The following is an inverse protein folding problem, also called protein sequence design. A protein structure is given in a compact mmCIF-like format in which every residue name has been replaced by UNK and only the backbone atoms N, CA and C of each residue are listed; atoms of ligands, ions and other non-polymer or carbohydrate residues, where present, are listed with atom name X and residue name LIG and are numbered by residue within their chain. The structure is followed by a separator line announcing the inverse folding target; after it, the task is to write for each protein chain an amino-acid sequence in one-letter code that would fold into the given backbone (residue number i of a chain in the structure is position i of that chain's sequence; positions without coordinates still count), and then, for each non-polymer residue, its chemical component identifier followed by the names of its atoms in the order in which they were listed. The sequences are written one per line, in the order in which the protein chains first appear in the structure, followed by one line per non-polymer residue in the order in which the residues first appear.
data_IF_486719065163
#
_entry.id   IF_486719065163
#
_cell.length_a   1.000
_cell.length_b   1.000
_cell.length_c   1.000
_cell.angle_alpha   90.00
_cell.angle_beta   90.00
_cell.angle_gamma   90.00
#
_symmetry.space_group_name_H-M   'P 1'
#
loop_
_entity.id
_entity.type
_entity.pdbx_description
1 polymer ?
#
# COMPACT_ATOMS: atom_id res chain seq x y z
N UNK A 1 -18.66 0.58 -9.40
CA UNK A 1 -17.55 -0.38 -9.35
C UNK A 1 -17.32 -0.96 -8.13
N UNK A 2 -16.70 -0.56 -7.10
CA UNK A 2 -16.24 -1.21 -5.77
C UNK A 2 -17.19 -2.23 -5.29
N UNK A 3 -18.27 -2.11 -5.80
CA UNK A 3 -19.13 -3.46 -4.82
C UNK A 3 -19.82 -3.84 -6.22
N UNK A 4 -19.45 -3.35 -7.14
CA UNK A 4 -19.66 -4.69 -8.47
C UNK A 4 -19.37 -5.85 -8.41
N UNK A 5 -20.24 -6.83 -8.91
CA UNK A 5 -19.49 -8.43 -9.18
C UNK A 5 -19.98 -8.74 -11.26
N UNK A 6 -20.14 -7.56 -11.73
CA UNK A 6 -20.10 -7.75 -13.14
C UNK A 6 -19.06 -7.28 -13.52
N UNK A 7 -17.99 -8.31 -14.66
CA UNK A 7 -16.86 -8.90 -15.00
C UNK A 7 -16.87 -7.86 -16.01
N UNK A 8 -18.40 -7.55 -17.09
CA UNK A 8 -17.96 -6.80 -18.00
C UNK A 8 -18.19 -5.32 -17.43
N UNK A 9 -18.92 -5.35 -16.44
CA UNK A 9 -18.58 -3.23 -16.14
C UNK A 9 -17.59 -3.03 -15.26
N UNK A 10 -17.06 -3.86 -14.63
CA UNK A 10 -15.44 -3.83 -14.18
C UNK A 10 -14.86 -3.53 -15.45
N UNK A 11 -14.36 -4.60 -16.63
CA UNK A 11 -13.64 -4.24 -17.60
C UNK A 11 -14.18 -2.87 -18.13
N UNK A 12 -15.26 -2.52 -18.62
CA UNK A 12 -15.60 -1.34 -18.99
C UNK A 12 -14.80 -0.13 -17.71
N UNK A 13 -14.87 -0.19 -16.54
CA UNK A 13 -14.51 1.14 -16.11
C UNK A 13 -13.11 0.98 -16.17
N UNK A 14 -12.35 -0.13 -15.77
CA UNK A 14 -10.91 -0.62 -16.31
C UNK A 14 -10.19 0.08 -17.12
N UNK A 15 -10.95 -0.17 -18.51
CA UNK A 15 -10.75 0.68 -20.03
C UNK A 15 -10.65 2.13 -19.91
N UNK A 16 -12.13 2.49 -19.50
CA UNK A 16 -12.45 3.65 -19.67
C UNK A 16 -11.48 4.95 -19.13
N UNK A 17 -11.38 4.25 -17.60
CA UNK A 17 -10.37 5.07 -16.52
C UNK A 17 -9.06 5.07 -17.82
N UNK A 18 -8.21 4.23 -18.18
CA UNK A 18 -6.94 4.26 -18.78
C UNK A 18 -6.92 5.05 -19.95
N UNK A 19 -7.81 4.92 -20.82
CA UNK A 19 -7.99 5.59 -21.93
C UNK A 19 -8.08 6.86 -22.18
N UNK A 20 -8.99 7.69 -20.72
CA UNK A 20 -8.71 8.55 -20.22
C UNK A 20 -7.72 9.05 -19.58
N UNK A 21 -6.51 8.41 -18.96
CA UNK A 21 -5.88 9.10 -18.87
C UNK A 21 -4.33 8.81 -19.59
N UNK A 22 -4.89 7.97 -20.48
CA UNK A 22 -3.15 8.13 -21.03
C UNK A 22 -2.54 9.27 -21.70
N UNK A 23 -3.68 10.12 -21.65
CA UNK A 23 -3.45 11.48 -22.43
C UNK A 23 -2.49 12.36 -21.32
N UNK A 24 -2.97 12.07 -20.39
CA UNK A 24 -2.66 13.32 -19.21
C UNK A 24 -1.31 12.42 -18.54
N UNK A 25 -1.14 11.07 -18.25
CA UNK A 25 -0.24 10.25 -18.00
C UNK A 25 0.96 10.70 -19.24
N UNK A 26 0.67 10.10 -20.22
CA UNK A 26 1.84 9.84 -20.74
C UNK A 26 3.15 11.50 -21.17
N UNK A 27 2.07 12.64 -21.34
CA UNK A 27 2.88 13.99 -21.86
C UNK A 27 3.56 14.24 -20.36
N UNK A 28 2.92 14.08 -19.31
CA UNK A 28 3.55 14.56 -18.09
C UNK A 28 4.80 13.68 -16.95
N UNK A 29 4.42 12.40 -17.43
CA UNK A 29 4.97 11.83 -16.70
C UNK A 29 6.41 11.43 -17.64
N UNK A 30 6.43 11.62 -19.63
CA UNK A 30 7.37 11.37 -19.86
C UNK A 30 8.40 12.77 -19.81
N UNK A 31 7.72 13.96 -19.30
CA UNK A 31 8.04 14.93 -19.44
C UNK A 31 9.55 14.77 -18.34
N UNK A 32 8.38 13.90 -16.74
CA UNK A 32 9.08 13.82 -15.66
C UNK A 32 10.66 12.72 -16.09
N UNK A 33 10.11 12.15 -16.62
CA UNK A 33 11.54 10.93 -16.96
C UNK A 33 12.58 11.41 -17.60
N UNK A 34 11.85 12.35 -18.55
CA UNK A 34 13.37 12.87 -19.65
C UNK A 34 14.13 14.08 -18.87
N UNK A 35 12.97 14.86 -17.80
CA UNK A 35 13.95 15.32 -17.10
C UNK A 35 14.90 15.15 -16.19
N UNK A 36 14.49 13.83 -15.80
CA UNK A 36 15.64 13.72 -14.69
C UNK A 36 16.66 12.65 -15.27
N UNK A 37 16.73 11.81 -16.52
CA UNK A 37 17.91 11.97 -17.26
C UNK A 37 18.54 13.20 -17.87
N UNK A 38 17.90 14.09 -18.28
CA UNK A 38 18.45 15.32 -18.53
C UNK A 38 19.73 15.94 -17.63
N UNK A 39 18.78 15.98 -16.41
CA UNK A 39 19.84 16.36 -14.84
C UNK A 39 20.31 15.56 -14.49
N UNK A 40 20.67 14.31 -14.74
CA UNK A 40 21.34 13.29 -14.64
C UNK A 40 22.74 13.17 -15.38
N UNK A 41 22.49 13.82 -16.91
CA UNK A 41 23.91 14.18 -18.09
C UNK A 41 24.66 15.27 -17.09
N UNK A 42 23.70 16.44 -17.11
CA UNK A 42 24.28 17.82 -16.34
C UNK A 42 25.14 17.59 -15.09
N UNK A 43 24.44 16.52 -14.63
CA UNK A 43 25.81 16.10 -13.23
C UNK A 43 26.21 15.02 -13.56
N UNK A 44 26.60 14.47 -15.09
CA UNK A 44 27.16 13.46 -14.46
C UNK A 44 27.13 12.12 -13.76
N UNK A 45 25.89 12.12 -13.49
CA UNK A 45 25.66 10.68 -12.63
C UNK A 45 24.88 10.00 -13.08
N UNK A 46 24.74 8.77 -12.67
CA UNK A 46 23.88 7.70 -13.20
C UNK A 46 22.09 7.99 -12.81
N UNK A 47 21.23 8.25 -13.64
CA UNK A 47 19.66 8.62 -13.77
C UNK A 47 19.43 7.86 -12.40
N UNK A 48 19.18 6.69 -12.05
CA UNK A 48 18.79 5.86 -10.96
C UNK A 48 19.30 6.43 -9.57
N UNK A 49 20.52 7.01 -9.85
CA UNK A 49 21.09 7.77 -8.23
C UNK A 49 20.33 8.63 -7.92
N UNK A 50 19.91 9.98 -8.91
CA UNK A 50 18.97 11.17 -8.61
C UNK A 50 17.37 10.39 -8.10
N UNK A 51 17.27 9.29 -8.53
CA UNK A 51 16.02 8.77 -8.75
C UNK A 51 15.46 8.46 -6.71
N UNK A 52 16.77 7.20 -6.81
CA UNK A 52 17.21 6.22 -5.72
C UNK A 52 17.77 6.85 -4.15
N UNK A 53 17.62 6.50 -2.93
CA UNK A 53 18.40 7.15 -2.18
C UNK A 53 19.82 5.73 -1.54
N UNK A 54 18.72 4.66 -2.26
CA UNK A 54 19.89 3.15 -2.09
C UNK A 54 20.49 2.84 -3.05
N UNK A 55 21.58 2.52 -3.29
CA UNK A 55 22.19 1.63 -4.09
C UNK A 55 20.78 0.66 -4.87
N UNK A 56 20.54 1.01 -6.58
CA UNK A 56 19.48 0.03 -6.79
C UNK A 56 19.75 -0.86 -7.48
N UNK A 57 20.61 -1.37 -7.59
CA UNK A 57 20.97 -2.67 -8.17
C UNK A 57 20.68 -3.47 -6.93
N UNK A 58 21.52 -3.07 -5.64
CA UNK A 58 21.41 -4.12 -4.20
C UNK A 58 20.28 -4.22 -4.20
N UNK A 59 19.77 -2.92 -4.21
CA UNK A 59 17.83 -2.87 -3.64
C UNK A 59 17.39 -3.57 -4.41
N UNK A 60 17.16 -3.87 -5.96
CA UNK A 60 16.57 -4.69 -6.68
C UNK A 60 16.56 -5.84 -6.70
N UNK A 61 17.89 -6.90 -5.98
CA UNK A 61 18.69 -7.71 -6.16
C UNK A 61 17.74 -8.26 -4.64
N UNK A 62 17.63 -7.49 -3.61
CA UNK A 62 16.94 -8.01 -2.28
C UNK A 62 15.70 -8.20 -2.63
N UNK A 63 15.25 -7.20 -3.33
CA UNK A 63 13.52 -7.23 -3.73
C UNK A 63 13.49 -8.32 -4.26
N UNK A 64 14.18 -8.72 -5.39
CA UNK A 64 13.91 -10.14 -6.51
C UNK A 64 14.17 -11.19 -5.53
N UNK A 65 15.06 -11.35 -4.34
CA UNK A 65 15.67 -12.30 -3.48
C UNK A 65 13.73 -12.17 -2.78
N UNK A 66 13.23 -11.26 -2.09
CA UNK A 66 12.14 -11.35 -1.17
C UNK A 66 10.72 -11.73 -1.95
N UNK A 67 11.00 -11.39 -3.43
CA UNK A 67 9.78 -11.89 -4.41
C UNK A 67 10.34 -13.50 -4.70
N UNK A 68 11.61 -14.29 -4.27
CA UNK A 68 11.42 -15.73 -4.87
C UNK A 68 11.19 -16.07 -3.32
N UNK A 69 11.67 -15.86 -2.36
CA UNK A 69 11.11 -16.50 -0.88
C UNK A 69 9.58 -16.39 -0.75
N UNK A 70 8.92 -15.70 -1.37
CA UNK A 70 7.47 -14.97 -1.08
C UNK A 70 6.62 -16.02 -2.18
N UNK A 71 7.60 -16.50 -3.23
CA UNK A 71 6.62 -16.84 -4.71
C UNK A 71 5.62 -18.23 -4.15
N UNK A 72 6.41 -19.52 -3.52
CA UNK A 72 5.56 -20.30 -3.13
C UNK A 72 4.07 -20.00 -2.33
N UNK A 73 4.00 -19.26 -1.72
CA UNK A 73 3.10 -18.72 -0.88
C UNK A 73 2.22 -18.02 -2.08
N UNK A 74 2.66 -16.98 -2.69
CA UNK A 74 2.19 -15.96 -3.44
C UNK A 74 1.32 -17.15 -4.58
N UNK A 75 2.15 -18.42 -5.12
CA UNK A 75 1.27 -18.89 -6.20
C UNK A 75 0.35 -19.45 -5.76
N UNK A 76 0.42 -20.41 -4.49
CA UNK A 76 -0.71 -21.15 -3.86
C UNK A 76 -2.19 -20.17 -3.48
N UNK A 77 -1.86 -18.91 -3.27
CA UNK A 77 -3.01 -17.90 -2.78
C UNK A 77 -3.28 -17.77 -4.48
N UNK A 78 -2.48 -17.20 -5.21
CA UNK A 78 -3.15 -17.15 -7.07
C UNK A 78 -4.06 -18.11 -7.58
N UNK A 79 -3.53 -19.10 -6.78
CA UNK A 79 -3.79 -20.58 -7.87
C UNK A 79 -5.23 -20.41 -7.31
N UNK A 80 -5.90 -20.57 -6.19
CA UNK A 80 -6.87 -20.00 -4.85
C UNK A 80 -8.27 -19.30 -5.94
N UNK A 81 -7.64 -17.69 -5.30
CA UNK A 81 -8.12 -16.65 -6.27
C UNK A 81 -8.30 -16.91 -7.60
N UNK A 82 -7.63 -17.69 -8.45
CA UNK A 82 -7.93 -18.06 -9.92
C UNK A 82 -8.96 -18.81 -9.64
N UNK A 83 -8.96 -19.91 -8.92
CA UNK A 83 -9.80 -20.67 -8.88
C UNK A 83 -11.09 -20.27 -8.92
N UNK A 84 -11.70 -19.34 -7.82
CA UNK A 84 -12.91 -19.16 -7.38
C UNK A 84 -13.20 -17.80 -8.61
N UNK A 85 -12.36 -17.08 -8.68
CA UNK A 85 -12.79 -16.26 -10.09
C UNK A 85 -13.11 -16.93 -11.26
N UNK A 86 -12.65 -17.95 -11.30
CA UNK A 86 -13.11 -19.21 -12.74
C UNK A 86 -14.46 -20.09 -12.35
N UNK A 87 -14.83 -19.86 -11.03
CA UNK A 87 -16.10 -20.46 -10.65
C UNK A 87 -17.08 -19.50 -10.92
N UNK A 88 -16.97 -18.57 -10.29
CA UNK A 88 -18.11 -17.25 -9.91
C UNK A 88 -18.14 -16.56 -11.99
N UNK A 89 -17.15 -16.02 -12.94
CA UNK A 89 -16.92 -15.96 -13.73
C UNK A 89 -17.22 -16.82 -15.24
N UNK A 90 -16.76 -17.98 -15.46
CA UNK A 90 -16.81 -18.89 -16.13
C UNK A 90 -15.19 -19.04 -16.83
N UNK A 91 -15.06 -20.18 -17.64
CA UNK A 91 -13.87 -20.36 -18.54
C UNK A 91 -13.83 -19.08 -19.54
N UNK A 92 -14.79 -18.64 -19.95
CA UNK A 92 -14.71 -17.91 -21.12
C UNK A 92 -14.03 -16.26 -20.36
N UNK A 93 -13.90 -16.08 -19.27
CA UNK A 93 -13.16 -14.86 -18.65
C UNK A 93 -12.26 -15.05 -17.41
N UNK A 94 -11.84 -16.27 -16.92
CA UNK A 94 -10.68 -16.77 -16.19
C UNK A 94 -10.37 -17.99 -16.52
N UNK A 95 -9.11 -18.03 -17.07
CA UNK A 95 -8.88 -19.28 -17.55
C UNK A 95 -7.82 -19.70 -16.22
N UNK A 96 -8.50 -21.50 -16.27
CA UNK A 96 -7.63 -22.21 -14.68
C UNK A 96 -6.23 -22.11 -15.20
N UNK A 97 -5.77 -22.24 -16.20
CA UNK A 97 -3.93 -22.22 -16.30
C UNK A 97 -3.49 -20.56 -17.18
N UNK A 98 -4.16 -19.82 -16.70
CA UNK A 98 -3.33 -18.57 -17.42
C UNK A 98 -3.67 -17.42 -16.28
N UNK A 99 -3.13 -16.13 -16.84
CA UNK A 99 -3.02 -15.02 -15.68
C UNK A 99 -4.40 -15.14 -15.76
N UNK A 100 -4.57 -13.83 -14.02
CA UNK A 100 -5.49 -13.32 -14.00
C UNK A 100 -6.02 -11.86 -14.20
N UNK A 101 -6.73 -11.60 -15.22
CA UNK A 101 -7.63 -10.40 -15.76
C UNK A 101 -7.44 -9.41 -14.56
N UNK A 102 -6.84 -8.40 -15.16
CA UNK A 102 -6.26 -7.04 -13.96
C UNK A 102 -7.54 -6.54 -13.25
N UNK A 103 -8.40 -6.35 -14.15
CA UNK A 103 -10.09 -5.60 -13.46
C UNK A 103 -10.37 -6.43 -12.60
N UNK A 104 -10.56 -7.60 -12.06
CA UNK A 104 -10.62 -9.24 -11.50
C UNK A 104 -9.79 -9.26 -10.58
N UNK A 105 -8.65 -9.18 -10.79
CA UNK A 105 -7.71 -8.99 -9.31
C UNK A 105 -7.60 -7.62 -8.51
N UNK A 106 -8.05 -6.71 -9.07
CA UNK A 106 -8.17 -5.11 -8.47
C UNK A 106 -9.35 -5.37 -7.83
N UNK A 107 -10.58 -6.40 -8.32
CA UNK A 107 -11.44 -6.51 -7.42
C UNK A 107 -11.11 -6.95 -6.39
N UNK A 108 -10.92 -8.28 -6.59
CA UNK A 108 -10.39 -9.27 -5.17
C UNK A 108 -9.48 -8.69 -3.83
N UNK A 109 -8.47 -8.01 -4.74
CA UNK A 109 -8.01 -6.82 -3.21
C UNK A 109 -9.45 -5.44 -2.66
N UNK A 110 -9.92 -5.16 -3.71
CA UNK A 110 -10.94 -4.05 -3.27
C UNK A 110 -11.73 -4.84 -2.28
N UNK A 111 -12.58 -6.03 -2.52
CA UNK A 111 -13.29 -6.57 -1.94
C UNK A 111 -12.94 -7.73 -1.00
N UNK A 112 -11.68 -7.80 -0.33
CA UNK A 112 -11.17 -9.03 0.68
C UNK A 112 -11.74 -8.67 1.85
N UNK A 113 -12.61 -7.43 2.02
CA UNK A 113 -13.25 -7.42 3.45
C UNK A 113 -14.70 -7.63 3.54
N UNK A 114 -15.25 -7.14 2.18
CA UNK A 114 -16.55 -6.84 1.73
C UNK A 114 -17.45 -8.03 1.83
N UNK A 115 -18.57 -7.82 2.09
CA UNK A 115 -19.84 -9.59 1.57
C UNK A 115 -19.20 -9.84 0.44
N UNK A 116 -20.00 -10.75 -0.13
CA UNK A 116 -20.14 -11.36 -1.47
C UNK A 116 -18.70 -11.44 -2.26
N UNK A 117 -17.18 -11.47 -1.70
CA UNK A 117 -15.99 -11.65 -1.98
C UNK A 117 -16.17 -13.15 -2.30
N UNK A 118 -14.76 -13.29 -3.03
CA UNK A 118 -14.40 -14.97 -3.21
C UNK A 118 -14.02 -15.82 -1.89
N UNK A 119 -13.99 -15.23 -0.63
CA UNK A 119 -14.11 -15.73 0.37
C UNK A 119 -15.48 -16.41 0.82
N UNK A 120 -16.36 -15.82 0.38
CA UNK A 120 -17.93 -15.76 1.05
C UNK A 120 -17.85 -17.40 1.34
N UNK A 121 -18.00 -18.41 0.64
CA UNK A 121 -18.24 -19.69 0.72
C UNK A 121 -17.31 -20.57 1.64
N UNK A 122 -16.18 -19.65 2.37
CA UNK A 122 -15.24 -20.58 3.10
C UNK A 122 -15.25 -19.80 4.33
N UNK A 123 -15.06 -18.04 4.46
CA UNK A 123 -14.84 -17.20 5.31
C UNK A 123 -16.27 -16.45 5.43
N UNK A 124 -17.12 -17.03 5.65
CA UNK A 124 -18.04 -15.62 5.30
C UNK A 124 -17.95 -14.30 6.07
N UNK A 125 -18.07 -13.11 5.44
CA UNK A 125 -17.84 -11.93 6.04
C UNK A 125 -18.82 -12.12 7.65
N UNK A 126 -20.21 -12.60 7.71
CA UNK A 126 -20.53 -12.67 9.15
C UNK A 126 -19.89 -13.02 10.13
N UNK A 127 -18.80 -14.09 10.03
CA UNK A 127 -17.79 -14.07 10.78
C UNK A 127 -17.35 -13.47 11.36
N UNK A 128 -16.97 -12.42 11.23
CA UNK A 128 -15.97 -11.52 11.38
C UNK A 128 -16.77 -10.14 12.22
N UNK A 129 -16.18 -9.43 13.33
CA UNK A 129 -16.54 -8.31 13.86
C UNK A 129 -17.17 -7.61 12.64
N UNK A 130 -17.61 -6.16 12.89
CA UNK A 130 -17.79 -5.67 12.68
C UNK A 130 -16.86 -4.57 13.36
N UNK A 131 -15.46 -4.06 12.83
CA UNK A 131 -14.69 -3.29 13.25
C UNK A 131 -14.84 -2.37 13.58
N UNK A 132 -15.85 -1.34 12.45
CA UNK A 132 -16.32 -0.43 12.80
C UNK A 132 -17.39 0.18 14.49
N UNK A 133 -17.44 -0.72 14.74
CA UNK A 133 -18.26 -0.60 16.12
C UNK A 133 -17.29 -0.74 17.14
N UNK A 134 -15.67 -1.20 16.70
CA UNK A 134 -15.13 -1.34 18.06
C UNK A 134 -14.65 0.41 18.40
N UNK A 135 -14.81 1.12 17.57
CA UNK A 135 -14.28 2.79 17.59
C UNK A 135 -15.24 3.88 17.57
N UNK A 136 -16.42 3.42 17.03
CA UNK A 136 -17.78 4.19 16.54
C UNK A 136 -18.05 5.19 17.98
N UNK A 137 -17.92 4.79 18.96
CA UNK A 137 -18.25 5.31 20.77
C UNK A 137 -16.72 6.97 20.60
N UNK A 138 -15.74 6.81 19.67
CA UNK A 138 -14.68 7.60 20.18
C UNK A 138 -14.76 8.68 19.08
N UNK A 139 -14.49 9.88 19.52
CA UNK A 139 -14.15 11.11 18.66
C UNK A 139 -12.69 10.79 18.06
N UNK A 140 -12.20 11.81 16.51
CA UNK A 140 -11.25 11.40 16.05
C UNK A 140 -10.01 11.67 16.59
N UNK A 141 -9.76 13.03 17.28
CA UNK A 141 -8.99 13.43 18.68
C UNK A 141 -8.79 11.84 19.36
N UNK A 142 -10.01 11.14 20.24
CA UNK A 142 -9.37 9.96 21.04
C UNK A 142 -8.74 9.07 20.07
N UNK A 143 -9.30 8.87 18.91
CA UNK A 143 -8.22 7.94 18.12
C UNK A 143 -6.61 8.07 18.00
N UNK A 144 -6.46 9.21 17.85
CA UNK A 144 -5.11 10.03 17.80
C UNK A 144 -4.28 9.60 18.72
N UNK A 145 -5.28 10.25 20.46
CA UNK A 145 -4.65 10.32 21.65
C UNK A 145 -4.64 8.25 21.65
N UNK A 146 -5.44 7.72 21.44
CA UNK A 146 -5.40 6.30 21.67
C UNK A 146 -3.85 5.53 20.73
N UNK A 147 -3.45 5.99 19.74
CA UNK A 147 -2.51 5.65 19.28
C UNK A 147 -1.15 6.23 19.67
N UNK A 148 -1.12 7.38 20.24
CA UNK A 148 -0.27 7.70 21.39
C UNK A 148 0.47 6.84 22.44
N UNK A 149 -0.90 6.47 23.14
CA UNK A 149 -1.07 5.51 24.20
C UNK A 149 -0.51 4.05 24.36
N UNK A 150 -0.61 3.89 22.67
CA UNK A 150 0.20 2.30 21.95
C UNK A 150 1.61 2.77 22.21
N UNK A 151 2.13 3.80 21.82
CA UNK A 151 3.87 4.09 21.75
C UNK A 151 4.32 4.42 22.89
N UNK A 152 3.40 5.11 23.92
CA UNK A 152 3.75 5.03 24.94
C UNK A 152 3.99 3.93 26.05
N UNK A 153 2.72 3.25 25.77
CA UNK A 153 2.79 1.88 26.55
C UNK A 153 4.02 1.29 25.82
N UNK A 154 5.15 1.05 24.82
CA UNK A 154 6.24 1.29 24.43
C UNK A 154 7.48 1.43 25.34
N UNK A 155 7.36 2.40 26.23
CA UNK A 155 8.26 3.22 26.45
C UNK A 155 8.97 4.58 25.79
N UNK A 156 8.20 4.62 24.41
CA UNK A 156 7.88 6.27 23.87
C UNK A 156 8.09 7.64 24.69
N UNK A 157 8.31 8.53 25.08
CA UNK A 157 7.86 9.68 25.70
C UNK A 157 6.13 10.22 24.99
N UNK A 158 5.72 10.85 25.65
CA UNK A 158 4.66 11.37 25.41
C UNK A 158 4.61 12.76 24.47
N UNK A 159 3.90 12.85 23.70
CA UNK A 159 4.29 14.09 22.74
C UNK A 159 3.94 15.43 23.69
N UNK A 160 4.76 15.76 23.04
CA UNK A 160 4.95 17.43 24.14
C UNK A 160 3.65 18.04 24.15
N UNK A 161 3.68 19.10 24.73
CA UNK A 161 2.02 20.22 24.92
C UNK A 161 2.06 21.03 23.76
N UNK A 162 3.29 21.41 23.45
CA UNK A 162 3.49 21.94 22.12
C UNK A 162 3.16 21.18 20.81
N UNK A 163 3.72 19.82 20.75
CA UNK A 163 2.59 19.50 19.44
C UNK A 163 1.36 19.16 19.45
N UNK A 164 0.48 19.18 20.70
CA UNK A 164 -0.89 18.88 20.64
C UNK A 164 -1.43 20.24 20.21
N UNK A 165 -0.63 21.22 20.78
CA UNK A 165 -1.26 22.72 20.64
C UNK A 165 -1.13 23.19 19.16
N UNK A 166 0.00 22.94 18.73
CA UNK A 166 0.62 24.07 17.44
C UNK A 166 0.82 22.90 16.29
N UNK A 167 1.02 21.91 16.38
CA UNK A 167 1.73 20.73 15.51
C UNK A 167 0.58 19.33 14.57
N UNK A 168 -0.46 19.18 15.65
CA UNK A 168 -1.82 18.56 15.92
C UNK A 168 -3.03 19.34 15.60
N UNK A 169 -3.26 19.53 13.72
CA UNK A 169 -4.34 20.20 13.51
C UNK A 169 -5.90 18.99 13.34
N UNK A 170 -6.94 19.80 13.31
CA UNK A 170 -8.45 19.42 12.83
C UNK A 170 -8.84 19.81 11.27
N UNK A 171 -8.79 18.98 9.98
CA UNK A 171 -9.61 20.24 8.82
C UNK A 171 -10.87 20.88 9.45
N UNK A 172 -10.20 21.74 8.95
CA UNK A 172 -11.44 22.71 8.43
C UNK A 172 -12.60 22.17 8.35
N UNK A 173 -13.93 22.33 8.55
CA UNK A 173 -15.26 21.68 8.32
C UNK A 173 -15.41 22.06 7.15
N UNK A 174 -15.34 23.34 6.58
CA UNK A 174 -15.83 23.49 5.05
C UNK A 174 -15.28 22.40 4.30
N UNK A 175 -14.03 21.45 4.29
CA UNK A 175 -14.18 20.62 2.99
C UNK A 175 -14.47 19.10 3.62
N UNK A 176 -15.63 18.60 4.18
CA UNK A 176 -15.84 17.04 4.81
C UNK A 176 -15.66 16.79 3.17
N UNK A 177 -14.24 16.08 2.57
CA UNK A 177 -14.27 15.15 1.50
C UNK A 177 -14.03 13.36 2.21
N UNK A 178 -15.09 12.81 1.93
CA UNK A 178 -15.38 11.13 2.20
C UNK A 178 -14.04 10.69 1.47
N UNK A 179 -12.83 10.79 1.12
CA UNK A 179 -11.61 10.54 1.31
C UNK A 179 -10.64 11.24 1.63
N UNK A 180 -10.43 11.68 3.08
CA UNK A 180 -10.25 12.77 3.77
C UNK A 180 -8.48 11.48 3.88
N UNK A 181 -7.57 11.76 3.87
CA UNK A 181 -5.84 11.37 4.23
C UNK A 181 -5.49 12.23 5.27
N UNK A 182 -5.07 11.54 6.44
CA UNK A 182 -4.76 12.43 7.07
C UNK A 182 -2.59 12.72 6.49
N UNK A 183 -2.57 14.28 6.28
CA UNK A 183 -1.35 14.75 6.09
C UNK A 183 -0.43 15.28 6.85
N UNK A 184 0.97 14.45 6.89
CA UNK A 184 2.20 14.54 7.61
C UNK A 184 2.92 15.39 6.82
N UNK A 185 3.53 16.28 7.43
CA UNK A 185 4.45 17.14 7.01
C UNK A 185 5.89 17.18 8.13
N UNK A 186 6.65 16.76 7.66
CA UNK A 186 7.85 15.88 8.37
C UNK A 186 9.11 17.14 8.37
N UNK A 187 9.34 18.52 9.55
CA UNK A 187 10.08 19.25 9.09
C UNK A 187 10.99 18.73 10.29
N UNK A 188 11.27 17.67 10.68
CA UNK A 188 12.51 17.55 11.82
C UNK A 188 13.22 18.50 12.13
N UNK A 189 13.16 19.15 13.55
CA UNK A 189 12.64 18.60 14.98
C UNK A 189 11.75 18.30 15.19
N UNK A 190 10.40 19.76 14.02
CA UNK A 190 8.94 19.79 14.29
C UNK A 190 8.32 18.60 13.23
N UNK A 191 7.08 17.99 14.04
CA UNK A 191 6.32 17.13 12.62
C UNK A 191 5.17 17.82 12.72
N UNK A 192 4.18 18.14 11.37
CA UNK A 192 2.55 18.46 11.66
C UNK A 192 2.17 17.30 11.58
N UNK A 193 0.84 17.19 12.16
CA UNK A 193 -0.28 16.17 12.05
C UNK A 193 -1.65 16.84 11.45
N UNK A 194 -1.67 16.76 10.50
CA UNK A 194 -3.33 16.82 10.17
C UNK A 194 -4.36 15.40 10.46
N UNK A 195 -5.11 15.21 11.01
CA UNK A 195 -5.64 14.20 11.17
C UNK A 195 -7.08 14.60 10.88
N UNK A 196 -7.89 13.20 10.37
CA UNK A 196 -9.35 13.06 9.83
C UNK A 196 -9.89 12.86 11.12
N UNK A 197 -11.04 13.51 10.32
CA UNK A 197 -12.67 13.89 11.70
C UNK A 197 -13.12 12.22 11.09
N UNK A 198 -12.98 11.88 10.15
CA UNK A 198 -13.72 10.40 9.53
C UNK A 198 -13.30 9.24 10.89
N UNK A 199 -14.18 8.51 11.91
CA UNK A 199 -14.27 7.46 12.66
C UNK A 199 -14.19 6.30 12.20
N UNK A 200 -13.34 5.21 11.63
CA UNK A 200 -13.51 3.81 11.72
C UNK A 200 -12.09 3.16 11.74
N UNK A 201 -12.72 1.94 11.96
CA UNK A 201 -11.15 1.23 12.43
C UNK A 201 -10.18 1.00 11.25
N UNK A 202 -10.16 1.20 10.52
CA UNK A 202 -9.25 1.43 9.06
C UNK A 202 -8.42 2.59 9.20
N UNK A 203 -8.79 3.79 9.90
CA UNK A 203 -8.66 5.57 10.21
C UNK A 203 -7.81 5.14 11.58
N UNK A 204 -8.76 4.28 12.46
CA UNK A 204 -7.43 3.93 13.62
C UNK A 204 -6.28 3.20 13.07
N UNK A 205 -6.30 2.15 12.53
CA UNK A 205 -4.64 1.36 12.38
C UNK A 205 -4.17 2.58 11.23
N UNK A 206 -4.21 3.28 10.43
CA UNK A 206 -3.48 4.31 9.64
C UNK A 206 -3.07 5.27 10.51
N UNK A 207 -3.89 5.40 11.31
CA UNK A 207 -3.34 6.71 12.42
C UNK A 207 -2.11 5.74 13.21
N UNK A 208 -2.31 4.22 13.47
CA UNK A 208 -0.68 3.73 14.45
C UNK A 208 0.33 3.87 13.19
N UNK A 209 0.00 3.03 12.49
CA UNK A 209 1.02 3.68 10.60
C UNK A 209 1.64 5.13 10.62
N UNK A 210 0.81 5.82 10.65
CA UNK A 210 1.61 6.84 10.65
C UNK A 210 1.89 8.13 12.05
N UNK A 211 1.35 7.52 12.87
CA UNK A 211 2.22 8.15 14.59
C UNK A 211 3.49 7.47 14.71
N UNK A 212 4.00 6.63 13.82
CA UNK A 212 5.38 6.02 13.56
C UNK A 212 6.35 7.14 12.95
N UNK A 213 5.69 7.86 12.28
CA UNK A 213 6.63 8.86 11.46
C UNK A 213 6.68 10.12 12.02
N UNK A 214 5.69 10.36 13.32
CA UNK A 214 5.76 11.51 14.15
C UNK A 214 7.09 10.85 15.57
N UNK A 215 7.16 9.72 15.52
CA UNK A 215 7.59 9.38 16.78
C UNK A 215 9.38 9.23 16.16
N UNK A 216 9.05 8.85 15.21
CA UNK A 216 10.58 8.46 14.21
C UNK A 216 11.14 9.97 14.26
N UNK A 217 10.68 10.53 13.68
CA UNK A 217 11.02 12.32 13.91
C UNK A 217 11.39 12.96 15.11
N UNK A 218 10.67 12.53 16.26
CA UNK A 218 11.27 12.46 17.45
C UNK A 218 12.69 11.94 18.09
N UNK A 219 12.59 10.71 17.58
CA UNK A 219 13.90 10.49 17.70
C UNK A 219 14.76 10.49 17.14
N UNK A 220 15.07 10.73 15.92
CA UNK A 220 15.83 11.60 14.77
C UNK A 220 16.10 13.12 15.24
N UNK A 221 15.34 13.99 16.02
CA UNK A 221 15.46 15.39 16.67
C UNK A 221 16.92 15.74 16.99
N UNK A 222 17.27 15.19 17.55
CA UNK A 222 18.68 14.84 18.41
C UNK A 222 19.87 14.86 17.35
N UNK A 223 19.83 14.01 16.02
CA UNK A 223 20.66 13.89 14.87
C UNK A 223 21.18 15.02 14.15
N UNK A 224 22.04 15.37 13.58
CA UNK A 224 22.36 16.66 12.11
C UNK A 224 21.52 16.55 11.15
N UNK A 225 21.24 17.85 10.74
CA UNK A 225 20.23 17.92 10.30
C UNK A 225 19.57 16.68 8.40
N UNK A 226 21.27 16.53 8.43
CA UNK A 226 21.63 15.66 6.85
C UNK A 226 20.94 14.37 7.33
N UNK A 227 20.67 14.15 8.46
CA UNK A 227 20.14 12.78 8.74
C UNK A 227 18.43 12.62 8.54
N UNK A 228 17.65 13.70 8.53
CA UNK A 228 16.42 14.06 8.84
C UNK A 228 15.38 13.24 8.26
N UNK A 229 16.08 13.19 6.48
CA UNK A 229 16.31 12.60 5.09
C UNK A 229 16.50 11.59 5.10
N UNK A 230 16.00 10.75 6.16
CA UNK A 230 16.45 9.04 6.22
C UNK A 230 16.34 8.38 5.06
N UNK A 231 16.36 7.17 5.47
CA UNK A 231 15.95 5.91 4.37
C UNK A 231 14.70 5.27 4.81
N UNK A 232 13.65 6.65 4.98
CA UNK A 232 11.82 6.46 5.11
C UNK A 232 11.33 5.17 5.73
N UNK A 233 12.43 4.04 6.82
CA UNK A 233 12.30 3.22 7.31
C UNK A 233 10.96 3.42 8.77
N UNK A 234 10.38 4.60 9.19
CA UNK A 234 9.39 4.78 9.65
C UNK A 234 8.40 4.52 8.76
N UNK A 235 7.83 3.89 8.07
CA UNK A 235 7.08 3.25 7.13
C UNK A 235 6.74 1.52 7.36
N UNK A 236 7.85 0.96 7.41
CA UNK A 236 8.40 -0.25 7.96
C UNK A 236 8.11 -0.09 9.21
N UNK A 237 8.56 0.35 9.94
CA UNK A 237 8.28 1.14 11.61
C UNK A 237 6.72 0.93 11.60
N UNK A 238 6.19 1.57 11.32
CA UNK A 238 4.41 1.45 11.08
C UNK A 238 3.68 0.74 10.58
N UNK A 239 3.94 -0.12 9.15
CA UNK A 239 3.73 -1.91 9.34
C UNK A 239 3.77 -2.62 10.38
N UNK A 240 4.89 -2.61 10.90
CA UNK A 240 4.82 -3.43 11.93
C UNK A 240 4.09 -3.22 13.60
N UNK A 241 3.86 -1.98 13.74
CA UNK A 241 3.11 -1.58 14.45
C UNK A 241 1.58 -1.27 14.34
N UNK A 242 1.22 -1.33 12.88
CA UNK A 242 -0.53 -2.39 12.31
C UNK A 242 -0.48 -3.43 13.07
N UNK A 243 0.22 -4.38 12.55
CA UNK A 243 0.46 -5.68 13.20
C UNK A 243 -0.41 -5.55 14.23
N UNK A 244 0.45 -5.63 15.53
CA UNK A 244 0.42 -5.55 16.70
C UNK A 244 -0.57 -4.54 17.54
N UNK A 245 -1.13 -3.57 16.41
CA UNK A 245 -2.22 -2.61 17.19
C UNK A 245 -3.54 -3.51 16.51
N UNK A 246 -3.41 -3.96 15.79
CA UNK A 246 -4.77 -4.67 15.19
C UNK A 246 -4.80 -6.53 15.58
N UNK A 247 -4.40 -6.65 16.63
CA UNK A 247 -3.95 -7.85 17.03
C UNK A 247 -5.43 -7.82 17.94
N UNK A 248 -6.16 -9.34 17.53
CA UNK A 248 -7.05 -8.95 18.89
C UNK A 248 -6.61 -8.76 20.26
N UNK A 249 -5.45 -9.78 20.54
CA UNK A 249 -4.90 -9.39 22.31
C UNK A 249 -5.33 -8.12 22.25
N UNK A 250 -4.34 -7.31 21.80
CA UNK A 250 -4.11 -5.84 21.90
C UNK A 250 -5.76 -5.10 21.69
N UNK A 251 -6.32 -5.29 20.89
CA UNK A 251 -8.16 -4.88 20.86
C UNK A 251 -8.62 -5.31 22.10
N UNK A 252 -8.82 -6.40 22.94
CA UNK A 252 -9.31 -6.63 23.89
C UNK A 252 -8.32 -6.02 25.15
N UNK A 253 -7.37 -6.10 25.13
CA UNK A 253 -6.53 -5.81 26.43
C UNK A 253 -6.68 -3.53 26.52
N UNK A 254 -6.63 -3.14 25.38
CA UNK A 254 -7.41 -1.65 25.26
C UNK A 254 -8.84 -2.01 25.48
N UNK A 255 -9.69 -2.52 25.50
CA UNK A 255 -11.23 -2.61 25.72
C UNK A 255 -11.88 -1.90 24.92
N UNK A 256 -11.15 -1.82 22.99
CA UNK A 256 -12.03 -1.73 22.19
C UNK A 256 -12.93 -2.84 21.43
N UNK A 257 -12.48 -4.00 21.43
CA UNK A 257 -12.61 -5.41 21.35
C UNK A 257 -13.76 -5.61 22.71
N UNK A 258 -14.96 -6.63 22.64
CA UNK A 258 -15.39 -7.41 23.41
C UNK A 258 -15.52 -8.50 23.78
N UNK A 259 -15.29 -9.42 22.57
CA UNK A 259 -14.76 -10.61 22.59
C UNK A 259 -13.83 -11.29 21.72
N UNK A 260 -13.22 -12.08 22.16
CA UNK A 260 -11.69 -13.01 21.79
C UNK A 260 -12.88 -13.56 20.58
N UNK A 261 -12.11 -13.69 19.34
CA UNK A 261 -12.12 -14.09 18.12
C UNK A 261 -11.96 -15.45 17.86
N UNK A 262 -13.13 -16.17 17.48
CA UNK A 262 -13.02 -17.70 17.51
C UNK A 262 -11.83 -17.63 16.41
N UNK A 263 -11.07 -18.86 16.49
CA UNK A 263 -10.36 -20.11 15.75
C UNK A 263 -10.13 -19.83 14.31
N UNK A 264 -11.98 -19.68 13.84
CA UNK A 264 -12.62 -19.57 12.15
C UNK A 264 -12.59 -18.10 11.79
N UNK A 265 -12.84 -17.24 12.87
CA UNK A 265 -12.36 -15.90 12.56
C UNK A 265 -11.02 -15.59 12.19
N UNK A 266 -10.37 -15.78 13.22
CA UNK A 266 -8.80 -15.41 13.05
C UNK A 266 -8.09 -16.17 11.51
N UNK A 267 -8.78 -17.29 11.56
CA UNK A 267 -8.02 -17.91 10.43
C UNK A 267 -8.49 -17.13 8.95
N UNK A 268 -9.70 -16.47 9.02
CA UNK A 268 -10.76 -15.20 7.94
C UNK A 268 -9.58 -14.35 7.72
N UNK A 269 -9.57 -13.93 9.07
CA UNK A 269 -8.34 -12.57 9.08
C UNK A 269 -7.87 -12.42 8.28
N UNK A 270 -6.63 -13.71 8.70
CA UNK A 270 -5.05 -14.03 8.04
C UNK A 270 -5.40 -14.49 6.73
N UNK A 271 -6.77 -14.75 6.30
CA UNK A 271 -6.23 -15.14 4.66
C UNK A 271 -6.84 -13.55 4.19
N UNK A 272 -7.64 -12.80 4.40
CA UNK A 272 -7.75 -11.36 4.33
C UNK A 272 -6.55 -10.64 4.08
N UNK A 273 -5.93 -10.78 4.87
CA UNK A 273 -4.46 -9.91 5.40
C UNK A 273 -3.56 -10.60 4.05
N UNK A 274 -3.81 -11.82 4.13
CA UNK A 274 -2.45 -12.57 3.07
C UNK A 274 -3.24 -12.00 1.82
N UNK A 275 -4.70 -11.62 0.89
CA UNK A 275 -5.24 -11.00 0.19
C UNK A 275 -4.39 -10.13 -0.19
N UNK A 276 -4.38 -9.18 0.70
CA UNK A 276 -4.01 -7.53 0.71
C UNK A 276 -2.37 -6.99 0.54
N UNK A 277 -1.71 -8.45 1.28
CA UNK A 277 -0.35 -8.08 1.33
C UNK A 277 0.55 -8.84 0.19
N UNK A 278 -0.02 -10.35 0.52
CA UNK A 278 1.30 -11.11 -0.34
C UNK A 278 0.51 -10.95 -2.24
N UNK A 279 -0.66 -10.50 -1.91
CA UNK A 279 -0.99 -9.92 -3.35
C UNK A 279 -0.53 -8.62 -3.91
N UNK A 280 -0.26 -8.04 -3.00
CA UNK A 280 0.16 -6.62 -3.42
C UNK A 280 1.50 -6.56 -3.66
N UNK A 281 2.23 -6.85 -3.07
CA UNK A 281 4.25 -6.98 -3.09
C UNK A 281 4.13 -7.07 -4.33
N UNK A 282 4.37 -8.58 -5.45
CA UNK A 282 4.29 -8.00 -6.81
C UNK A 282 4.02 -6.75 -7.33
N UNK A 283 3.07 -6.25 -7.64
CA UNK A 283 2.68 -5.01 -7.93
C UNK A 283 3.39 -3.87 -7.74
N UNK A 284 3.93 -3.74 -6.59
CA UNK A 284 4.96 -2.80 -6.15
C UNK A 284 6.56 -3.16 -6.61
N UNK A 285 6.66 -4.29 -6.80
CA UNK A 285 8.28 -4.76 -7.78
C UNK A 285 8.29 -4.30 -8.83
N UNK A 286 7.14 -4.86 -9.61
CA UNK A 286 6.92 -4.23 -10.64
C UNK A 286 6.80 -2.48 -11.31
N UNK A 287 5.50 -2.19 -10.60
CA UNK A 287 5.91 -0.56 -10.74
C UNK A 287 7.51 -0.15 -10.18
N UNK A 288 7.95 -0.53 -9.30
CA UNK A 288 9.77 -0.38 -9.12
C UNK A 288 10.42 -0.66 -9.78
N UNK A 289 10.18 -1.97 -10.64
CA UNK A 289 11.14 -1.82 -11.83
C UNK A 289 10.91 -1.86 -13.25
N UNK A 290 9.56 -1.07 -13.56
CA UNK A 290 9.24 -0.36 -15.23
C UNK A 290 9.75 1.32 -14.38
N UNK A 291 9.91 1.41 -13.32
CA UNK A 291 10.17 3.07 -13.64
C UNK A 291 11.96 3.22 -13.62
N UNK A 292 12.75 2.27 -12.89
CA UNK A 292 13.84 2.17 -12.69
C UNK A 292 14.65 1.49 -14.52
N UNK A 293 13.40 0.83 -15.20
CA UNK A 293 14.09 0.80 -15.90
C UNK A 293 13.72 1.50 -17.12
N UNK A 294 12.96 2.64 -17.36
CA UNK A 294 12.82 3.84 -17.88
C UNK A 294 13.83 5.12 -17.61
N UNK A 295 14.39 4.64 -15.98
CA UNK A 295 15.08 6.04 -15.87
C UNK A 295 16.82 5.68 -16.52
N UNK A 296 17.01 4.27 -16.81
CA UNK A 296 18.68 3.76 -17.18
C UNK A 296 18.03 3.80 -18.33
N UNK A 297 17.32 4.23 -19.32
CA UNK A 297 17.39 3.66 -20.61
C UNK A 297 17.16 2.33 -21.12
N UNK A 298 16.63 1.58 -20.92
CA UNK A 298 16.68 0.09 -20.80
C UNK A 298 15.44 -0.32 -21.34
N UNK A 299 14.30 0.59 -21.54
CA UNK A 299 13.51 0.54 -22.11
C UNK A 299 12.49 1.85 -22.14
N UNK A 300 12.07 2.16 -23.90
CA UNK A 300 11.77 3.05 -24.39
C UNK A 300 10.27 3.36 -23.85
N UNK A 301 10.06 4.48 -23.96
CA UNK A 301 8.68 5.16 -23.49
C UNK A 301 7.39 4.10 -24.69
N UNK A 302 7.18 3.82 -25.96
CA UNK A 302 7.02 3.97 -26.93
C UNK A 302 6.73 2.20 -26.72
N UNK A 303 7.88 1.94 -25.78
CA UNK A 303 7.36 0.11 -25.50
C UNK A 303 7.04 -0.21 -24.45
N UNK A 304 7.22 0.97 -23.56
CA UNK A 304 6.97 0.76 -21.97
C UNK A 304 5.91 -0.03 -20.74
N UNK A 305 4.92 0.53 -22.19
CA UNK A 305 3.53 -1.13 -21.82
C UNK A 305 3.43 -2.65 -21.82
N UNK A 306 4.30 -2.62 -22.85
CA UNK A 306 4.66 -4.00 -22.89
C UNK A 306 5.28 -4.49 -21.95
N UNK A 307 6.27 -4.07 -21.62
CA UNK A 307 7.26 -3.95 -20.90
C UNK A 307 6.83 -4.66 -19.45
N UNK A 308 5.83 -3.06 -19.03
CA UNK A 308 5.09 -3.21 -17.85
C UNK A 308 4.02 -4.53 -17.90
N UNK A 309 3.13 -4.85 -19.10
CA UNK A 309 2.20 -6.19 -19.08
C UNK A 309 3.14 -7.41 -18.92
N UNK A 310 4.46 -7.30 -19.46
CA UNK A 310 5.34 -9.05 -19.52
C UNK A 310 5.72 -9.25 -18.25
N UNK A 311 5.68 -8.21 -17.09
CA UNK A 311 6.56 -8.29 -16.10
C UNK A 311 5.45 -8.31 -15.09
N UNK A 312 4.00 -7.50 -15.36
CA UNK A 312 2.36 -7.91 -14.52
C UNK A 312 2.11 -9.48 -14.66
N UNK A 313 2.66 -9.90 -15.64
CA UNK A 313 2.58 -11.61 -16.09
C UNK A 313 3.61 -12.46 -15.48
N UNK A 314 4.84 -11.74 -15.69
CA UNK A 314 5.95 -12.80 -14.93
C UNK A 314 6.07 -12.81 -13.65
N UNK A 315 5.82 -11.11 -12.96
CA UNK A 315 5.73 -11.64 -11.26
C UNK A 315 4.66 -11.36 -10.46
N UNK A 316 3.45 -10.59 -11.08
CA UNK A 316 2.12 -11.19 -10.40
C UNK A 316 1.45 -12.26 -11.55
N UNK A 317 1.55 -12.87 -12.49
CA UNK A 317 0.59 -13.76 -13.10
C UNK A 317 -0.99 -13.14 -13.16
N UNK A 318 -0.87 -11.70 -14.03
CA UNK A 318 -1.75 -10.82 -14.49
C UNK A 318 -1.68 -10.26 -15.42
N UNK A 319 -2.78 -10.44 -15.92
CA UNK A 319 -3.19 -9.70 -17.46
C UNK A 319 -4.01 -8.65 -17.90
N UNK A 320 -4.30 -7.67 -19.08
CA UNK A 320 -4.65 -6.59 -19.15
C UNK A 320 -6.28 -7.49 -19.86
N UNK A 321 -7.42 -6.99 -19.49
CA UNK A 321 -8.73 -7.95 -19.57
C UNK A 321 -8.99 -7.60 -21.14
N UNK A 322 -7.89 -6.74 -22.11
CA UNK A 322 -8.35 -6.64 -23.40
C UNK A 322 -6.95 -6.48 -24.09
N UNK A 323 -6.73 -6.57 -25.20
CA UNK A 323 -5.39 -6.05 -25.88
C UNK A 323 -5.35 -4.70 -26.09
N UNK A 324 -4.03 -4.50 -26.40
CA UNK A 324 -3.82 -2.35 -25.48
C UNK A 324 -2.69 -2.48 -26.67
N UNK A 325 -2.88 -1.80 -26.98
CA UNK A 325 -1.80 -0.57 -27.91
C UNK A 325 -0.88 -0.40 -27.43
N UNK A 326 -0.15 -0.75 -28.44
CA UNK A 326 1.48 -0.47 -27.92
C UNK A 326 1.86 0.97 -27.18
N UNK A 327 1.23 2.10 -28.06
CA UNK A 327 1.66 3.43 -26.96
C UNK A 327 0.37 3.91 -25.83
N UNK A 328 0.11 2.83 -25.53
CA UNK A 328 -0.78 2.82 -24.06
C UNK A 328 -0.15 2.92 -22.80
N UNK A 329 -0.33 3.43 -21.91
CA UNK A 329 -0.10 3.21 -20.66
C UNK A 329 -0.94 3.34 -19.26
N UNK A 330 -1.07 1.54 -19.35
CA UNK A 330 -2.14 1.37 -18.37
C UNK A 330 -1.50 1.36 -16.90
N UNK A 331 -0.33 2.30 -16.51
CA UNK A 331 -0.07 1.83 -15.21
C UNK A 331 -1.16 2.29 -14.51
N UNK A 332 -1.67 1.73 -13.42
CA UNK A 332 -2.68 2.28 -11.87
C UNK A 332 -2.64 3.72 -11.42
N UNK A 333 -3.65 4.63 -11.18
CA UNK A 333 -3.16 5.73 -10.23
C UNK A 333 -2.53 5.76 -9.05
N UNK A 334 -2.30 4.50 -8.43
CA UNK A 334 -1.31 4.35 -7.37
C UNK A 334 -0.19 4.68 -7.80
N UNK A 335 0.61 4.20 -8.80
CA UNK A 335 1.39 4.49 -9.43
C UNK A 335 2.46 5.75 -9.74
N UNK A 336 1.17 6.54 -9.80
CA UNK A 336 1.72 8.06 -10.35
C UNK A 336 1.60 8.97 -9.20
N UNK A 337 0.94 8.48 -7.66
CA UNK A 337 0.80 9.06 -6.61
C UNK A 337 2.38 9.02 -5.82
N UNK A 338 2.95 10.45 -5.38
CA UNK A 338 4.34 11.22 -5.06
C UNK A 338 5.45 10.36 -5.88
N UNK A 339 5.25 9.89 -6.92
CA UNK A 339 6.03 9.55 -7.98
C UNK A 339 7.85 10.38 -7.92
N UNK A 340 7.59 11.23 -7.59
CA UNK A 340 8.72 11.98 -7.19
C UNK A 340 9.81 11.48 -5.93
N UNK A 341 8.68 10.49 -5.00
CA UNK A 341 9.33 10.11 -3.82
C UNK A 341 9.79 9.00 -3.78
N UNK A 342 8.83 8.14 -5.32
CA UNK A 342 9.60 6.66 -5.63
C UNK A 342 8.59 5.64 -4.22
N UNK A 343 7.15 5.90 -4.35
CA UNK A 343 6.31 5.62 -3.14
C UNK A 343 6.11 3.99 -3.20
N UNK A 344 6.05 3.72 -4.30
CA UNK A 344 5.93 2.10 -4.98
C UNK A 344 7.33 1.34 -3.93
N UNK A 345 8.32 1.86 -4.32
CA UNK A 345 9.72 0.89 -3.78
C UNK A 345 9.66 1.11 -1.80
N UNK A 346 8.87 2.35 -1.41
CA UNK A 346 8.90 2.63 -0.13
C UNK A 346 7.93 1.49 0.52
N UNK A 347 6.85 1.65 -0.70
CA UNK A 347 5.83 0.40 -0.11
C UNK A 347 6.68 -1.00 -0.20
N UNK A 348 7.01 -1.55 -1.13
CA UNK A 348 7.34 -2.91 -0.78
C UNK A 348 8.85 -3.23 -0.13
N UNK A 349 9.23 -2.24 0.31
CA UNK A 349 10.07 -2.01 1.51
C UNK A 349 9.31 -2.50 2.74
N UNK A 350 8.44 -1.32 2.85
CA UNK A 350 7.89 -1.40 3.76
C UNK A 350 6.88 -3.03 4.36
N UNK A 351 6.54 -3.21 3.26
CA UNK A 351 5.57 -4.91 3.72
C UNK A 351 6.65 -5.58 4.19
N UNK A 352 7.81 -5.59 3.29
CA UNK A 352 8.95 -6.67 3.75
C UNK A 352 9.33 -6.69 5.26
N UNK A 353 9.63 -5.29 5.55
CA UNK A 353 10.90 -5.03 7.05
C UNK A 353 9.63 -4.81 7.97
N UNK A 354 8.62 -4.68 7.50
CA UNK A 354 7.45 -4.73 8.53
C UNK A 354 7.32 -5.68 9.03
N UNK A 355 7.15 -7.13 8.41
CA UNK A 355 6.91 -8.24 8.93
C UNK A 355 8.13 -8.82 9.74
N UNK A 356 9.50 -8.14 9.31
CA UNK A 356 10.25 -8.57 9.73
C UNK A 356 10.88 -7.75 11.16
N UNK A 357 10.43 -6.64 11.36
CA UNK A 357 10.63 -6.19 12.52
C UNK A 357 9.23 -6.50 13.45
N UNK A 358 8.31 -6.75 12.93
CA UNK A 358 7.47 -7.30 13.78
C UNK A 358 7.74 -8.78 14.66
N UNK A 359 8.54 -9.42 13.59
CA UNK A 359 8.73 -10.65 13.79
C UNK A 359 10.28 -10.43 15.25
N UNK A 360 10.61 -9.46 15.07
CA UNK A 360 12.08 -9.42 15.91
C UNK A 360 11.60 -8.51 17.66
N UNK A 361 10.86 -7.78 17.34
CA UNK A 361 9.92 -7.61 18.28
C UNK A 361 9.34 -7.99 19.11
N UNK A 362 8.48 -9.03 18.50
CA UNK A 362 7.91 -10.28 19.29
C UNK A 362 8.81 -11.17 19.51
N UNK A 363 10.00 -11.27 19.66
CA UNK A 363 10.90 -12.41 20.43
C UNK A 363 11.53 -11.56 21.81
#
# INVERSE_FOLDING_TARGET
VQSSKDADELKYYWEAWRDKNQLWASLNFYTIVQSYQRAAKILEVPVHKLWYRYDSQEMLQQMEQAMTELRPAYQQLHAFVRQELHKKYGSDVVSLNGPIPDHLFQQVLEQAWASGSILEDYYPRAQLPEFDEYVSHLTAKAMVNETENFYTSLGFEPLSAEFHKNQLKEPNQDSPHDDCRPSIFDLTPHVYLMYCEKVSFRKLMQYHSHMARVYYAQQKSHLPSYYFKAYNLEFAVGEAVVLSASSPAHLTGRRLAKEVLSETALMSRLFRMAIHTILSIPLYYVHTKVMHDLLNDTVDMDTVNKHYWRLMEQHAGIEAPSDRSEGAIDFPYKFYVNIDQSFQTQKFISEVLGYQFYRELCK
#
